data_IF_811545153604
#
_entry.id   IF_811545153604
#
_cell.length_a   1.000
_cell.length_b   1.000
_cell.length_c   1.000
_cell.angle_alpha   90.00
_cell.angle_beta   90.00
_cell.angle_gamma   90.00
#
_symmetry.space_group_name_H-M   'P 1'
#
loop_
_entity.id
_entity.type
_entity.pdbx_description
1 polymer ?
#
# COMPACT_ATOMS: atom_id res chain seq x y z
N UNK A 1 29.89 -5.06 13.43
CA UNK A 1 28.53 -5.92 12.85
C UNK A 1 27.50 -4.24 13.40
N UNK A 2 27.52 -3.29 12.75
CA UNK A 2 26.90 -2.13 12.97
C UNK A 2 26.41 -1.80 11.42
N UNK A 3 26.98 -2.01 10.15
CA UNK A 3 26.28 -1.47 8.96
C UNK A 3 25.14 -1.92 8.63
N UNK A 4 24.29 -2.61 9.13
CA UNK A 4 22.84 -3.57 8.96
C UNK A 4 21.82 -2.21 9.37
N UNK A 5 22.28 -1.77 10.61
CA UNK A 5 21.33 -0.70 11.19
C UNK A 5 21.16 0.97 10.32
N UNK A 6 22.01 1.12 9.58
CA UNK A 6 21.96 2.18 8.76
C UNK A 6 21.57 2.41 7.75
N UNK A 7 21.51 0.91 6.79
CA UNK A 7 20.89 0.85 5.54
C UNK A 7 19.97 0.89 5.78
N UNK A 8 19.31 0.04 6.85
CA UNK A 8 17.66 -0.34 7.01
C UNK A 8 16.56 1.10 7.36
N UNK A 9 17.25 2.06 8.24
CA UNK A 9 17.22 3.57 8.40
C UNK A 9 17.09 4.35 7.18
N UNK A 10 18.24 4.19 6.45
CA UNK A 10 18.41 4.80 5.21
C UNK A 10 17.28 4.70 4.15
N UNK A 11 16.71 3.30 4.14
CA UNK A 11 16.05 2.69 3.22
C UNK A 11 14.75 3.35 3.62
N UNK A 12 14.26 2.93 4.53
CA UNK A 12 12.47 3.48 5.10
C UNK A 12 13.26 5.11 4.88
N UNK A 13 13.89 6.01 5.05
CA UNK A 13 13.65 7.32 4.70
C UNK A 13 13.59 7.67 3.00
N UNK A 14 14.30 6.27 2.25
CA UNK A 14 13.86 7.19 1.15
C UNK A 14 12.10 6.88 0.72
N UNK A 15 11.98 5.95 0.98
CA UNK A 15 10.39 5.04 0.86
C UNK A 15 9.13 6.40 1.25
N UNK A 16 9.56 6.44 2.69
CA UNK A 16 8.77 7.64 3.19
C UNK A 16 8.83 9.01 1.97
N UNK A 17 10.02 9.26 1.53
CA UNK A 17 10.20 10.86 0.91
C UNK A 17 9.45 10.48 -0.33
N UNK A 18 9.49 9.07 -0.86
CA UNK A 18 9.01 8.80 -1.71
C UNK A 18 7.22 8.89 -1.89
N UNK A 19 6.93 8.54 -0.79
CA UNK A 19 5.66 8.54 -0.87
C UNK A 19 5.36 9.87 -0.63
N UNK A 20 5.69 11.08 -0.04
CA UNK A 20 5.56 12.08 0.32
C UNK A 20 5.43 12.99 -0.89
N UNK A 21 6.07 12.69 -1.63
CA UNK A 21 6.36 13.54 -2.70
C UNK A 21 5.34 12.78 -3.85
N UNK A 22 4.74 11.14 -3.93
CA UNK A 22 3.32 11.01 -4.57
C UNK A 22 2.27 11.35 -3.98
N UNK A 23 2.22 11.86 -2.61
CA UNK A 23 0.89 12.85 -1.86
C UNK A 23 1.38 13.94 -2.71
N UNK A 24 1.69 14.45 -1.90
CA UNK A 24 1.78 16.37 -2.61
C UNK A 24 1.53 16.53 -4.24
N UNK A 25 2.05 15.66 -5.53
CA UNK A 25 1.63 15.70 -6.59
C UNK A 25 0.50 14.59 -7.43
N UNK A 26 0.10 13.63 -7.12
CA UNK A 26 -0.35 12.84 -7.54
C UNK A 26 -1.92 12.23 -6.24
N UNK A 27 -1.97 12.92 -4.98
CA UNK A 27 -2.99 12.54 -4.13
C UNK A 27 -3.64 11.88 -4.32
N UNK A 28 -4.57 11.96 -5.44
CA UNK A 28 -5.81 11.05 -5.91
C UNK A 28 -5.56 9.26 -6.47
N UNK A 29 -4.69 9.12 -6.55
CA UNK A 29 -3.89 8.01 -7.42
C UNK A 29 -3.42 7.64 -6.12
N UNK A 30 -2.97 8.23 -5.44
CA UNK A 30 -2.71 7.50 -3.86
C UNK A 30 -3.65 6.83 -3.11
N UNK A 31 -4.45 8.11 -2.75
CA UNK A 31 -5.91 7.44 -2.35
C UNK A 31 -6.86 6.74 -3.02
N UNK A 32 -7.12 6.21 -4.65
CA UNK A 32 -7.15 4.94 -5.35
C UNK A 32 -6.54 4.00 -4.82
N UNK A 33 -5.26 3.72 -4.97
CA UNK A 33 -4.43 2.84 -4.21
C UNK A 33 -5.36 2.24 -3.28
N UNK A 34 -4.72 3.21 -2.14
CA UNK A 34 -5.66 2.64 -0.76
C UNK A 34 -7.07 2.05 -0.98
N UNK A 35 -7.98 2.81 -1.41
CA UNK A 35 -9.33 2.41 -1.81
C UNK A 35 -9.41 0.59 -2.27
N UNK A 36 -8.75 0.56 -3.59
CA UNK A 36 -8.57 -0.38 -4.35
C UNK A 36 -7.91 -2.09 -3.54
N UNK A 37 -7.12 -1.44 -2.46
CA UNK A 37 -6.25 -2.47 -1.91
C UNK A 37 -7.31 -2.66 -0.44
N UNK A 38 -8.27 -1.95 -0.06
CA UNK A 38 -8.57 -2.16 1.17
C UNK A 38 -9.99 -2.81 0.69
N UNK A 39 -10.66 -3.07 -0.67
CA UNK A 39 -11.61 -3.61 -1.04
C UNK A 39 -11.10 -5.00 -1.35
N UNK A 40 -9.87 -4.87 -1.36
CA UNK A 40 -9.61 -6.67 -1.73
C UNK A 40 -9.34 -7.29 -0.46
N UNK A 41 -8.26 -6.67 0.41
CA UNK A 41 -8.75 -7.24 1.59
C UNK A 41 -9.78 -7.45 2.51
N UNK A 42 -10.68 -6.52 2.20
CA UNK A 42 -11.99 -6.90 2.80
C UNK A 42 -12.62 -8.36 1.71
N UNK A 43 -12.76 -8.10 0.73
CA UNK A 43 -13.60 -9.75 -0.34
C UNK A 43 -12.64 -10.68 0.49
N UNK A 44 -10.89 -10.47 0.61
CA UNK A 44 -10.16 -12.14 0.92
C UNK A 44 -10.45 -12.32 2.40
N UNK A 45 -10.96 -11.59 3.14
CA UNK A 45 -11.79 -11.43 4.49
C UNK A 45 -12.91 -11.94 4.68
N UNK A 46 -13.70 -11.85 3.55
CA UNK A 46 -15.28 -12.35 3.56
C UNK A 46 -15.01 -13.45 3.09
N UNK A 47 -13.97 -13.68 2.06
CA UNK A 47 -14.10 -15.45 1.44
C UNK A 47 -13.54 -16.25 2.35
N UNK A 48 -13.74 -15.88 4.01
CA UNK A 48 -12.90 -16.84 4.70
C UNK A 48 -11.15 -16.54 4.61
N UNK A 49 -10.80 -15.65 3.99
CA UNK A 49 -8.98 -15.62 4.82
C UNK A 49 -8.93 -15.39 5.75
N UNK A 50 -7.84 -15.31 6.39
CA UNK A 50 -6.81 -14.61 8.38
C UNK A 50 -7.87 -13.36 7.85
N UNK A 51 -8.82 -13.29 9.36
CA UNK A 51 -8.98 -12.10 10.28
C UNK A 51 -7.84 -10.77 10.31
N UNK A 52 -6.31 -11.03 10.01
CA UNK A 52 -5.73 -10.39 9.54
C UNK A 52 -5.86 -9.34 8.81
N UNK A 53 -6.91 -9.73 7.48
CA UNK A 53 -7.17 -9.00 6.13
C UNK A 53 -8.00 -8.09 6.48
N UNK A 54 -9.21 -8.43 7.46
CA UNK A 54 -9.93 -7.46 7.98
C UNK A 54 -9.24 -6.28 8.65
N UNK A 55 -8.53 -6.66 9.48
CA UNK A 55 -7.65 -5.32 10.26
C UNK A 55 -7.15 -4.51 9.36
N UNK A 56 -6.33 -5.06 8.10
CA UNK A 56 -5.47 -4.02 6.97
C UNK A 56 -6.72 -3.34 6.38
N UNK A 57 -8.20 -3.96 5.73
CA UNK A 57 -8.98 -3.06 5.41
C UNK A 57 -9.35 -1.99 5.66
N UNK A 58 -9.64 -2.45 7.09
CA UNK A 58 -9.92 -0.89 8.71
C UNK A 58 -8.85 0.05 8.61
N UNK A 59 -7.53 -0.54 8.33
CA UNK A 59 -6.68 0.57 8.46
C UNK A 59 -6.90 1.24 7.30
N UNK A 60 -6.36 0.57 6.22
CA UNK A 60 -6.39 1.55 4.97
C UNK A 60 -8.11 2.45 4.70
N UNK A 61 -9.10 1.90 5.05
CA UNK A 61 -10.51 2.95 5.08
C UNK A 61 -9.98 3.84 6.31
N UNK A 62 -9.29 3.80 6.89
CA UNK A 62 -9.08 5.02 7.90
C UNK A 62 -7.87 5.73 7.46
N UNK A 63 -6.89 5.44 6.67
CA UNK A 63 -5.88 6.07 6.09
C UNK A 63 -6.54 6.37 4.88
N UNK A 64 -7.78 6.32 3.70
CA UNK A 64 -8.38 6.67 2.78
C UNK A 64 -8.70 7.85 3.53
N UNK A 65 -9.73 8.28 4.46
CA UNK A 65 -9.95 9.47 5.33
C UNK A 65 -9.11 10.28 5.54
N UNK A 66 -7.67 10.28 6.17
CA UNK A 66 -6.69 10.58 6.47
C UNK A 66 -5.93 11.47 5.37
N UNK A 67 -5.76 10.76 4.10
CA UNK A 67 -5.67 11.15 2.62
C UNK A 67 -6.37 12.38 2.49
N UNK A 68 -7.96 11.94 2.34
CA UNK A 68 -9.07 13.28 1.99
C UNK A 68 -8.67 14.01 2.81
N UNK A 69 -8.59 14.41 4.57
CA UNK A 69 -8.11 15.70 5.07
C UNK A 69 -6.95 16.55 5.14
N UNK A 70 -5.74 15.56 4.54
CA UNK A 70 -4.34 16.16 4.48
C UNK A 70 -3.87 15.75 5.95
N UNK A 71 -4.22 14.73 6.62
CA UNK A 71 -3.57 14.62 8.29
C UNK A 71 -3.07 13.05 8.42
N UNK A 72 -2.46 12.89 7.05
CA UNK A 72 -1.27 12.27 6.84
C UNK A 72 -0.14 12.44 7.67
N UNK A 73 0.22 11.31 8.70
CA UNK A 73 1.54 11.51 9.29
C UNK A 73 2.54 10.63 8.82
N UNK A 74 4.00 10.44 9.58
CA UNK A 74 4.60 9.73 9.04
C UNK A 74 4.70 8.44 9.62
N UNK A 75 3.67 7.69 10.31
CA UNK A 75 3.31 6.39 10.77
C UNK A 75 2.53 5.81 9.63
N UNK A 76 1.95 6.70 8.67
CA UNK A 76 1.11 6.93 7.69
C UNK A 76 2.01 5.61 6.60
N UNK A 77 2.97 6.16 6.10
CA UNK A 77 3.57 6.44 5.07
C UNK A 77 4.14 4.85 4.63
N UNK A 78 4.32 4.25 5.32
CA UNK A 78 4.69 2.42 5.32
C UNK A 78 3.14 1.95 4.97
N UNK A 79 2.11 2.28 5.60
CA UNK A 79 0.81 1.56 5.25
C UNK A 79 0.66 2.42 3.85
N UNK A 80 0.43 3.13 3.59
CA UNK A 80 0.78 4.10 2.02
C UNK A 80 1.35 3.63 1.14
N UNK A 81 2.80 3.30 1.27
CA UNK A 81 3.66 2.58 0.30
C UNK A 81 3.23 0.91 0.27
N UNK A 82 2.83 0.29 1.08
CA UNK A 82 2.49 -1.13 1.42
C UNK A 82 1.02 -1.21 -0.15
N UNK A 83 0.45 -0.13 0.30
CA UNK A 83 -1.42 -0.05 -0.21
C UNK A 83 -0.82 -0.05 -2.33
N UNK A 84 0.14 0.95 -2.36
CA UNK A 84 0.59 1.46 -3.62
C UNK A 84 1.51 0.24 -4.59
N UNK A 85 1.71 -0.12 -3.88
CA UNK A 85 2.84 -1.25 -3.88
C UNK A 85 1.62 -2.45 -4.25
N UNK A 86 0.87 -2.88 -3.61
CA UNK A 86 -0.32 -4.17 -4.24
C UNK A 86 -1.23 -3.91 -5.19
N UNK A 87 -1.53 -2.34 -5.38
CA UNK A 87 -2.19 -1.94 -6.22
C UNK A 87 -1.66 -1.88 -7.68
N UNK A 88 0.04 -1.79 -7.44
CA UNK A 88 0.93 -1.30 -9.04
C UNK A 88 0.88 -3.13 -9.27
N UNK A 89 0.89 -3.94 -8.53
CA UNK A 89 0.95 -5.66 -8.57
C UNK A 89 -0.13 -5.97 -9.14
N UNK A 90 -1.29 -5.80 -8.65
CA UNK A 90 -2.35 -6.07 -9.04
C UNK A 90 -2.27 -6.00 -10.50
N UNK A 91 -2.55 -4.50 -10.52
CA UNK A 91 -2.82 -3.79 -12.14
C UNK A 91 -1.79 -4.61 -13.17
N UNK A 92 -0.88 -4.61 -13.01
CA UNK A 92 0.35 -5.48 -13.84
C UNK A 92 -0.23 -6.93 -14.07
N UNK A 93 -0.52 -7.55 -13.11
CA UNK A 93 -1.07 -9.06 -13.34
C UNK A 93 -2.42 -8.96 -14.27
N UNK A 94 -3.37 -8.37 -14.00
CA UNK A 94 -4.46 -7.79 -14.64
C UNK A 94 -4.34 -7.59 -16.11
N UNK A 95 -3.30 -6.64 -16.21
CA UNK A 95 -2.91 -6.10 -17.87
C UNK A 95 -2.04 -7.32 -19.02
N UNK A 96 -1.42 -8.58 -17.89
CA UNK A 96 -0.66 -9.53 -18.26
C UNK A 96 -1.18 -11.04 -17.89
N UNK A 97 -2.49 -11.48 -18.00
CA UNK A 97 -3.15 -13.13 -17.71
C UNK A 97 -1.87 -14.16 -17.87
N UNK A 98 -1.75 -14.06 -19.09
CA UNK A 98 -1.14 -15.22 -20.08
C UNK A 98 0.57 -15.48 -19.84
N UNK A 99 1.18 -14.39 -19.07
CA UNK A 99 2.76 -14.02 -18.03
C UNK A 99 2.34 -14.92 -16.92
N UNK A 100 1.37 -14.38 -16.22
CA UNK A 100 1.51 -15.62 -14.58
C UNK A 100 1.31 -16.50 -15.33
N UNK A 101 -0.05 -16.79 -16.25
CA UNK A 101 -0.75 -18.45 -16.25
C UNK A 101 1.06 -19.38 -17.20
N UNK A 102 1.70 -18.81 -17.74
CA UNK A 102 2.78 -19.60 -17.56
C UNK A 102 3.90 -19.84 -16.50
N UNK A 103 3.71 -19.13 -15.64
CA UNK A 103 4.29 -19.76 -14.21
C UNK A 103 4.45 -20.54 -13.39
N UNK A 104 2.65 -21.08 -13.50
CA UNK A 104 2.03 -22.36 -12.89
C UNK A 104 2.44 -23.61 -13.63
#
# INVERSE_FOLDING_TARGET
MVLRNSEESAMHSNIHDAVRSLLATRREYVREAVVDTAVRDQQMSDSGADSLYAEKARALRRLEHKIENETVDGGDLGLIAEAVLRYELNKAVEQSPDQVSAMR
#
